data_IF_988377479089
#
_entry.id   IF_988377479089
#
_cell.length_a   1.000
_cell.length_b   1.000
_cell.length_c   1.000
_cell.angle_alpha   90.00
_cell.angle_beta   90.00
_cell.angle_gamma   90.00
#
_symmetry.space_group_name_H-M   'P 1'
#
loop_
_entity.id
_entity.type
_entity.pdbx_description
1 polymer ?
#
# COMPACT_ATOMS: atom_id res chain seq x y z
N UNK A 1 16.82 -27.81 -20.94
CA UNK A 1 16.22 -27.34 -19.16
C UNK A 1 16.63 -26.87 -18.28
N UNK A 2 18.45 -26.65 -18.62
CA UNK A 2 19.11 -25.45 -17.89
C UNK A 2 18.37 -24.01 -17.25
N UNK A 3 17.85 -23.67 -18.47
CA UNK A 3 17.13 -22.06 -18.08
C UNK A 3 16.49 -22.50 -16.47
N UNK A 4 15.45 -23.55 -17.06
CA UNK A 4 15.13 -23.71 -15.73
C UNK A 4 15.21 -24.25 -14.52
N UNK A 5 16.39 -24.81 -14.52
CA UNK A 5 17.00 -25.16 -13.07
C UNK A 5 17.54 -23.92 -12.43
N UNK A 6 18.15 -23.10 -13.33
CA UNK A 6 19.20 -21.41 -13.08
C UNK A 6 17.71 -20.42 -12.52
N UNK A 7 16.72 -20.84 -13.02
CA UNK A 7 15.70 -19.87 -12.54
C UNK A 7 15.09 -19.96 -11.30
N UNK A 8 14.91 -21.16 -11.08
CA UNK A 8 14.86 -22.44 -10.14
C UNK A 8 15.57 -21.45 -8.81
N UNK A 9 16.82 -22.06 -8.84
CA UNK A 9 17.93 -21.60 -8.51
C UNK A 9 17.64 -20.60 -7.46
N UNK A 10 17.62 -19.73 -8.38
CA UNK A 10 17.72 -18.50 -8.39
C UNK A 10 16.31 -17.43 -7.92
N UNK A 11 15.29 -18.29 -7.45
CA UNK A 11 14.22 -17.63 -6.41
C UNK A 11 14.08 -16.89 -5.30
N UNK A 12 13.76 -15.81 -5.47
CA UNK A 12 13.85 -15.04 -3.91
C UNK A 12 12.25 -15.48 -3.05
N UNK A 13 11.88 -15.65 -1.96
CA UNK A 13 11.10 -16.53 -1.45
C UNK A 13 10.94 -14.92 -0.07
N UNK A 14 11.65 -14.56 -0.06
CA UNK A 14 11.63 -13.30 0.85
C UNK A 14 11.40 -12.06 0.34
N UNK A 15 10.22 -11.36 0.61
CA UNK A 15 9.39 -10.47 0.70
C UNK A 15 10.57 -9.12 -0.22
N UNK A 16 10.57 -9.21 -1.50
CA UNK A 16 11.24 -8.27 -1.98
C UNK A 16 10.54 -6.96 -2.25
N UNK A 17 10.76 -5.43 -1.34
CA UNK A 17 9.90 -4.13 -2.15
C UNK A 17 10.64 -3.23 -3.43
N UNK A 18 10.35 -3.74 -4.23
CA UNK A 18 10.88 -3.57 -5.94
C UNK A 18 10.33 -1.65 -5.76
N UNK A 19 9.39 -0.85 -5.19
CA UNK A 19 8.98 0.51 -5.69
C UNK A 19 8.71 1.26 -3.97
N UNK A 20 9.99 1.59 -3.71
CA UNK A 20 10.02 2.30 -1.95
C UNK A 20 9.13 2.95 -2.04
N UNK A 21 9.56 4.44 -3.04
CA UNK A 21 8.11 5.66 -2.83
C UNK A 21 7.07 4.76 -2.47
N UNK A 22 6.40 4.01 -3.23
CA UNK A 22 4.66 3.79 -3.47
C UNK A 22 4.38 3.07 -1.58
N UNK A 23 5.74 2.11 -1.50
CA UNK A 23 5.64 1.37 0.36
C UNK A 23 5.57 2.75 1.10
N UNK A 24 6.25 4.22 1.11
CA UNK A 24 6.56 4.87 2.13
C UNK A 24 4.82 5.73 1.80
N UNK A 25 4.33 5.84 0.71
CA UNK A 25 3.13 6.38 0.81
C UNK A 25 2.32 5.45 1.10
N UNK A 26 2.18 4.11 0.68
CA UNK A 26 1.00 3.20 1.77
C UNK A 26 1.06 3.45 3.18
N UNK A 27 2.32 3.50 3.48
CA UNK A 27 2.69 3.33 5.33
C UNK A 27 1.90 4.63 5.85
N UNK A 28 2.60 6.12 4.74
CA UNK A 28 1.90 7.40 5.58
C UNK A 28 0.22 7.28 5.50
N UNK A 29 -0.39 6.21 4.65
CA UNK A 29 -1.94 6.28 4.30
C UNK A 29 -2.61 6.09 5.31
N UNK A 30 -3.96 7.26 5.60
CA UNK A 30 -4.10 6.82 6.70
C UNK A 30 -5.41 5.49 6.50
N UNK A 31 -5.64 4.37 7.57
CA UNK A 31 -6.31 3.08 7.57
C UNK A 31 -7.45 3.16 8.78
N UNK A 32 -8.38 2.64 8.42
CA UNK A 32 -9.25 1.95 9.34
C UNK A 32 -9.66 0.29 8.84
N UNK A 33 -9.48 -0.49 10.22
CA UNK A 33 -9.12 -1.78 10.23
C UNK A 33 -8.87 -2.10 9.46
N UNK A 34 -7.83 -2.07 8.69
CA UNK A 34 -6.56 -2.16 7.43
C UNK A 34 -7.00 -1.59 6.41
N UNK A 35 -8.07 -1.08 6.38
CA UNK A 35 -8.82 -0.43 4.54
C UNK A 35 -8.47 1.06 4.97
N UNK A 36 -7.63 0.87 3.49
CA UNK A 36 -7.60 2.97 3.34
C UNK A 36 -9.24 3.53 3.25
N UNK A 37 -8.48 4.73 4.23
CA UNK A 37 -10.12 5.31 4.16
C UNK A 37 -9.29 6.90 3.25
N UNK A 38 -10.71 7.18 2.34
CA UNK A 38 -10.74 8.67 1.97
C UNK A 38 -10.25 10.22 3.21
N UNK A 39 -9.55 10.90 2.78
CA UNK A 39 -9.46 12.30 3.87
C UNK A 39 -10.88 12.58 3.18
N UNK A 40 -12.06 12.15 4.72
CA UNK A 40 -13.35 12.81 4.67
C UNK A 40 -12.90 14.34 4.84
N UNK A 41 -13.09 14.88 3.59
CA UNK A 41 -13.41 16.94 4.09
C UNK A 41 -14.39 17.16 4.52
N UNK A 42 -14.53 17.43 5.82
CA UNK A 42 -15.48 17.88 6.81
C UNK A 42 -16.15 18.87 5.64
N UNK A 43 -17.82 18.29 5.28
CA UNK A 43 -18.59 18.95 4.94
C UNK A 43 -19.40 19.50 6.40
N UNK A 44 -19.13 20.87 6.28
CA UNK A 44 -20.02 21.49 7.50
C UNK A 44 -21.24 20.92 7.54
N UNK A 45 -21.44 20.36 8.52
CA UNK A 45 -22.94 20.10 8.90
C UNK A 45 -24.03 21.40 9.05
N UNK A 46 -24.95 20.61 8.28
CA UNK A 46 -25.90 22.06 7.72
C UNK A 46 -26.71 22.96 9.62
N UNK A 47 -26.33 22.11 10.64
CA UNK A 47 -26.72 22.55 11.56
C UNK A 47 -25.47 23.36 12.29
N UNK A 48 -24.51 23.56 11.68
CA UNK A 48 -23.23 24.59 12.52
C UNK A 48 -23.37 25.97 11.74
N UNK A 49 -24.29 26.22 11.07
CA UNK A 49 -24.75 27.61 10.85
C UNK A 49 -25.83 28.34 11.13
N UNK A 50 -25.95 28.47 12.32
CA UNK A 50 -26.21 29.51 13.41
C UNK A 50 -25.74 30.13 14.14
#
# INVERSE_FOLDING_TARGET
LERYREKKARRLYTKKIRYQLRKINADKRPRIKGRFVKKVRRKPTRFESA
#
